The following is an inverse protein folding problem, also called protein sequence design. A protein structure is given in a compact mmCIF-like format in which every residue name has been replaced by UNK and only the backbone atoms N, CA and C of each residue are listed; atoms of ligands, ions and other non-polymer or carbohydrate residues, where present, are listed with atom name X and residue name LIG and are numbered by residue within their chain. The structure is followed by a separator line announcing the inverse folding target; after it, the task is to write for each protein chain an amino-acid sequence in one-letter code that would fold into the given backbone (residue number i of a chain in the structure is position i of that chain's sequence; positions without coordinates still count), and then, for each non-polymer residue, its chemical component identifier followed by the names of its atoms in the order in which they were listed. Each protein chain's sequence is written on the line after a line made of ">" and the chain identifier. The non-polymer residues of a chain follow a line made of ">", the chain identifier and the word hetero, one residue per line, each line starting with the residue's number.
data_IF_619467034663
#
_entry.id   IF_619467034663
#
_cell.length_a   1.000
_cell.length_b   1.000
_cell.length_c   1.000
_cell.angle_alpha   90.00
_cell.angle_beta   90.00
_cell.angle_gamma   90.00
#
_symmetry.space_group_name_H-M   'P 1'
#
loop_
_entity.id
_entity.type
_entity.pdbx_description
1 polymer ?
#
# COMPACT_ATOMS: atom_id res chain seq x y z
N UNK A 1 17.51 -3.83 -2.28
CA UNK A 1 16.82 -3.33 -3.69
C UNK A 1 17.48 -1.91 -3.63
N UNK A 2 18.06 -1.30 -4.72
CA UNK A 2 18.20 0.12 -4.61
C UNK A 2 16.76 0.37 -5.58
N UNK A 3 16.14 1.15 -4.83
CA UNK A 3 14.91 2.12 -6.01
C UNK A 3 14.96 3.40 -6.46
N UNK A 4 16.32 4.47 -6.31
CA UNK A 4 16.28 5.40 -6.32
C UNK A 4 16.16 6.11 -7.14
N UNK A 5 16.43 5.26 -9.11
CA UNK A 5 16.01 5.17 -10.04
C UNK A 5 14.93 5.29 -10.44
N UNK A 6 13.63 4.71 -9.82
CA UNK A 6 12.72 4.76 -10.05
C UNK A 6 11.85 5.38 -9.62
N UNK A 7 10.53 5.84 -10.64
CA UNK A 7 9.35 6.78 -10.41
C UNK A 7 8.82 6.20 -9.15
N UNK A 8 7.70 6.56 -8.88
CA UNK A 8 6.63 6.26 -7.71
C UNK A 8 5.62 4.64 -8.72
N UNK A 9 5.29 5.10 -9.81
CA UNK A 9 4.58 4.45 -10.93
C UNK A 9 5.40 2.74 -10.87
N UNK A 10 6.59 3.21 -11.24
CA UNK A 10 7.55 2.12 -11.84
C UNK A 10 8.07 1.66 -10.37
N UNK A 11 8.09 1.88 -9.50
CA UNK A 11 7.92 0.86 -8.37
C UNK A 11 7.39 0.16 -7.68
N UNK A 12 5.44 0.48 -8.13
CA UNK A 12 4.49 0.16 -7.68
C UNK A 12 3.94 -0.69 -8.70
N UNK A 13 4.30 -0.38 -9.67
CA UNK A 13 4.05 -1.68 -10.65
C UNK A 13 5.08 -2.86 -11.26
N UNK A 14 6.30 -2.36 -10.93
CA UNK A 14 7.53 -3.69 -10.47
C UNK A 14 7.28 -4.66 -9.77
N UNK A 15 6.70 -4.10 -8.40
CA UNK A 15 6.12 -4.67 -7.10
C UNK A 15 4.79 -5.43 -7.57
N UNK A 16 3.97 -4.85 -8.36
CA UNK A 16 2.60 -5.95 -8.17
C UNK A 16 3.01 -6.92 -9.53
N UNK A 17 3.83 -6.40 -10.39
CA UNK A 17 4.26 -7.93 -11.50
C UNK A 17 5.07 -8.89 -10.95
N UNK A 18 6.35 -8.51 -10.05
CA UNK A 18 6.79 -9.27 -9.47
C UNK A 18 5.73 -10.55 -8.42
N UNK A 19 4.73 -9.47 -7.94
CA UNK A 19 3.92 -10.77 -6.60
C UNK A 19 3.19 -11.42 -7.55
N UNK A 20 2.61 -10.92 -8.71
CA UNK A 20 1.75 -11.91 -9.49
C UNK A 20 2.50 -12.96 -10.14
N UNK A 21 3.63 -12.64 -10.74
CA UNK A 21 4.99 -13.59 -11.08
C UNK A 21 4.95 -14.69 -10.27
N UNK A 22 5.66 -14.22 -8.29
CA UNK A 22 5.74 -15.49 -7.40
C UNK A 22 4.30 -16.05 -7.26
N UNK A 23 2.86 -15.42 -7.14
CA UNK A 23 1.64 -15.85 -6.31
C UNK A 23 0.81 -15.90 -7.28
N UNK A 24 0.53 -15.61 -8.38
CA UNK A 24 -0.32 -15.59 -9.38
C UNK A 24 -1.79 -14.54 -9.47
N UNK A 25 -1.63 -14.18 -10.48
CA UNK A 25 -3.00 -13.37 -10.70
C UNK A 25 -4.05 -13.41 -9.89
N UNK A 26 -5.03 -14.42 -9.80
CA UNK A 26 -5.81 -14.37 -8.90
C UNK A 26 -5.57 -14.26 -7.61
N UNK A 27 -4.39 -14.31 -7.09
CA UNK A 27 -4.32 -13.85 -5.68
C UNK A 27 -3.96 -12.69 -5.03
N UNK A 28 -3.42 -12.11 -6.55
CA UNK A 28 -3.32 -10.16 -6.61
C UNK A 28 -4.76 -9.78 -6.67
N UNK A 29 -5.75 -10.20 -7.75
CA UNK A 29 -7.27 -9.85 -7.53
C UNK A 29 -7.61 -10.04 -6.62
N UNK A 30 -7.50 -11.35 -5.62
CA UNK A 30 -8.33 -11.29 -4.17
C UNK A 30 -7.73 -10.34 -3.07
N UNK A 31 -6.19 -9.85 -2.92
CA UNK A 31 -5.96 -8.60 -2.30
C UNK A 31 -6.45 -7.48 -2.77
N UNK A 32 -6.23 -7.14 -3.75
CA UNK A 32 -7.08 -5.56 -4.40
C UNK A 32 -8.51 -5.58 -4.32
N UNK A 33 -9.20 -6.70 -4.59
CA UNK A 33 -10.55 -6.42 -4.16
C UNK A 33 -11.14 -6.46 -2.54
N UNK A 34 -10.16 -6.85 -1.76
CA UNK A 34 -10.33 -6.98 -0.40
C UNK A 34 -9.82 -5.33 0.02
N UNK A 35 -8.87 -4.92 -0.60
CA UNK A 35 -8.65 -3.37 -0.08
C UNK A 35 -9.87 -2.44 -1.09
N UNK A 36 -10.42 -2.73 -1.81
CA UNK A 36 -11.54 -1.78 -2.42
C UNK A 36 -12.49 -2.35 -2.14
N UNK A 37 -12.91 -2.93 -1.20
CA UNK A 37 -14.31 -3.28 -0.47
C UNK A 37 -14.34 -3.15 1.19
N UNK A 38 -13.12 -2.71 1.62
CA UNK A 38 -12.66 -2.63 2.68
C UNK A 38 -13.16 -1.12 3.22
N UNK A 39 -14.17 -1.19 4.51
CA UNK A 39 -14.57 -0.19 4.95
C UNK A 39 -13.77 0.39 5.85
N UNK A 40 -12.67 -0.44 7.08
CA UNK A 40 -11.60 0.10 7.22
C UNK A 40 -10.68 1.05 6.59
N UNK A 41 -10.40 0.53 5.64
CA UNK A 41 -9.66 1.43 4.55
C UNK A 41 -10.54 2.80 4.14
N UNK A 42 -11.50 2.62 3.68
CA UNK A 42 -12.48 3.67 3.11
C UNK A 42 -12.55 4.52 4.40
N UNK A 43 -12.21 4.49 5.80
CA UNK A 43 -12.32 5.31 6.95
C UNK A 43 -11.11 5.88 7.14
N UNK A 44 -9.64 4.99 6.81
CA UNK A 44 -8.70 5.51 6.61
C UNK A 44 -8.57 6.59 5.94
N UNK A 45 -8.85 6.59 4.29
CA UNK A 45 -8.75 7.50 2.87
C UNK A 45 -9.96 8.81 3.73
N UNK A 46 -11.24 8.77 3.76
CA UNK A 46 -11.86 9.39 4.14
C UNK A 46 -11.38 10.42 5.17
N UNK A 47 -10.44 9.45 6.73
CA UNK A 47 -10.34 10.11 7.34
C UNK A 47 -8.86 11.59 7.12
N UNK A 48 -7.95 10.89 6.24
CA UNK A 48 -7.12 11.43 5.87
C UNK A 48 -7.14 12.97 4.96
N UNK A 49 -8.62 12.56 3.77
CA UNK A 49 -9.34 13.73 3.23
C UNK A 49 -9.98 14.82 4.08
N UNK A 50 -10.49 14.32 4.97
CA UNK A 50 -11.10 15.67 6.29
C UNK A 50 -9.90 16.17 6.62
N UNK A 51 -8.94 15.55 7.40
CA UNK A 51 -7.89 15.89 7.72
C UNK A 51 -6.59 16.65 7.11
N UNK A 52 -6.98 16.56 5.51
CA UNK A 52 -5.80 17.38 4.43
C UNK A 52 -4.41 16.65 4.91
N UNK A 53 -4.48 15.33 5.09
CA UNK A 53 -3.46 14.93 5.90
C UNK A 53 -2.64 13.67 5.10
N UNK A 54 -1.87 14.09 4.55
CA UNK A 54 -0.85 12.54 3.87
C UNK A 54 -0.99 11.60 4.88
N UNK A 55 -1.48 10.18 4.81
CA UNK A 55 -1.12 8.70 5.42
C UNK A 55 0.65 8.71 5.35
N UNK A 56 0.78 8.39 6.55
CA UNK A 56 2.03 7.73 6.41
C UNK A 56 1.97 6.20 6.52
N UNK A 57 3.59 5.38 6.46
CA UNK A 57 2.98 3.53 5.87
C UNK A 57 2.74 3.47 7.12
N UNK A 58 2.32 3.44 8.55
CA UNK A 58 1.95 3.24 9.67
C UNK A 58 0.47 3.31 9.90
N UNK A 59 0.10 3.89 9.25
CA UNK A 59 -1.57 4.18 8.96
C UNK A 59 -2.07 3.09 8.14
N UNK A 60 -1.42 3.10 7.24
CA UNK A 60 -1.69 1.81 5.96
C UNK A 60 -1.36 0.46 7.08
N UNK A 61 -0.42 0.22 7.37
CA UNK A 61 -0.24 -1.23 7.97
C UNK A 61 -0.91 -1.50 9.57
N UNK A 62 -1.17 -0.67 9.96
CA UNK A 62 -2.31 -0.35 11.25
C UNK A 62 -3.51 -1.26 10.96
N UNK A 63 -4.24 -0.21 9.51
CA UNK A 63 -5.35 -0.28 9.06
C UNK A 63 -5.69 -1.74 8.68
N UNK A 64 -4.48 -2.02 8.15
CA UNK A 64 -4.30 -3.47 7.03
C UNK A 64 -4.92 -4.67 8.50
N UNK A 65 -3.83 -4.75 9.52
CA UNK A 65 -3.76 -5.07 10.96
C UNK A 65 -5.33 -5.40 11.64
N UNK A 66 -6.25 -4.29 11.07
CA UNK A 66 -7.57 -4.76 11.89
C UNK A 66 -8.49 -5.61 10.42
N UNK A 67 -8.15 -5.67 9.55
CA UNK A 67 -8.89 -6.27 8.38
C UNK A 67 -8.88 -7.51 8.45
N UNK A 68 -9.76 -8.52 9.03
CA UNK A 68 -9.17 -10.32 9.20
C UNK A 68 -8.21 -10.79 8.39
N UNK A 69 -8.34 -10.47 6.61
CA UNK A 69 -8.02 -10.77 5.36
C UNK A 69 -6.49 -10.91 6.06
N UNK A 70 -6.11 -9.79 6.52
CA UNK A 70 -4.39 -9.37 6.51
C UNK A 70 -3.58 -9.43 7.92
N UNK A 71 -4.42 -9.85 9.10
CA UNK A 71 -3.94 -10.27 10.22
C UNK A 71 -2.46 -10.99 10.23
N UNK A 72 -3.27 -12.23 9.54
CA UNK A 72 -2.22 -13.61 9.57
C UNK A 72 -1.59 -13.07 8.20
N UNK A 73 -1.18 -12.57 7.61
CA UNK A 73 -1.08 -12.82 5.97
C UNK A 73 0.63 -12.33 5.66
N UNK A 74 1.06 -13.16 5.36
CA UNK A 74 2.21 -12.73 4.76
C UNK A 74 3.17 -11.31 4.37
N UNK A 75 4.08 -11.09 4.86
CA UNK A 75 4.81 -9.85 4.56
C UNK A 75 4.51 -9.37 3.53
N UNK A 76 4.30 -9.90 2.02
CA UNK A 76 4.72 -9.84 0.80
C UNK A 76 3.15 -9.42 0.60
N UNK A 77 1.75 -9.78 1.42
CA UNK A 77 0.50 -10.04 0.61
C UNK A 77 0.14 -8.45 1.81
N UNK A 78 0.99 -8.29 2.61
CA UNK A 78 0.70 -7.41 3.43
C UNK A 78 1.27 -5.76 2.69
N UNK A 79 2.76 -6.08 2.33
CA UNK A 79 2.90 -4.92 1.45
C UNK A 79 2.15 -4.56 0.57
N UNK A 80 1.62 -5.92 -0.71
CA UNK A 80 0.66 -5.51 -1.74
C UNK A 80 -0.63 -4.74 -1.34
N UNK A 81 -0.69 -5.06 -0.26
CA UNK A 81 -2.47 -4.65 0.59
C UNK A 81 -1.80 -3.22 1.05
N UNK A 82 -1.08 -3.00 1.48
CA UNK A 82 -0.79 -1.26 1.84
C UNK A 82 -0.21 -0.41 0.49
N UNK A 83 0.28 -0.76 -0.69
CA UNK A 83 0.28 -0.23 -1.68
C UNK A 83 -0.73 -0.13 -2.44
N UNK A 84 -1.79 -0.57 -2.99
CA UNK A 84 -3.07 -1.18 -3.45
C UNK A 84 -3.81 0.27 -2.45
N UNK A 85 -3.61 0.32 -1.20
CA UNK A 85 -4.40 1.30 -0.45
C UNK A 85 -3.48 2.99 -0.42
N UNK A 86 -3.12 2.88 -0.51
CA UNK A 86 -1.52 4.00 -1.24
C UNK A 86 -2.35 4.85 -2.34
N UNK A 87 -2.21 3.87 -3.64
CA UNK A 87 -2.22 4.14 -5.15
C UNK A 87 -4.05 4.17 -5.24
N UNK A 88 -4.64 3.39 -3.75
CA UNK A 88 -6.55 4.07 -3.75
C UNK A 88 -6.84 5.92 -3.15
N UNK A 89 -5.38 5.80 -2.41
CA UNK A 89 -5.57 7.57 -1.49
C UNK A 89 -5.30 8.75 -2.80
N UNK A 90 -4.01 8.07 -3.45
CA UNK A 90 -3.87 8.70 -4.36
C UNK A 90 -4.77 9.50 -5.60
N UNK A 91 -5.62 8.12 -6.01
CA UNK A 91 -6.21 8.59 -7.25
C UNK A 91 -7.76 9.36 -6.46
N UNK A 92 -8.29 8.76 -5.19
CA UNK A 92 -9.14 9.51 -4.73
C UNK A 92 -9.26 10.88 -3.95
N UNK A 93 -7.97 10.87 -3.32
CA UNK A 93 -7.77 11.94 -2.33
C UNK A 93 -6.88 13.00 -2.88
N UNK A 94 -5.75 12.33 -3.18
CA UNK A 94 -4.56 13.13 -4.00
C UNK A 94 -4.76 14.14 -4.54
N UNK A 95 -5.34 13.43 -5.72
CA UNK A 95 -5.22 14.10 -7.30
C UNK A 95 -6.05 15.04 -7.19
N UNK A 96 -7.29 15.38 -6.04
CA UNK A 96 -8.03 16.07 -6.40
C UNK A 96 -6.74 17.80 -5.79
N UNK A 97 -6.35 17.66 -4.76
CA UNK A 97 -5.97 18.96 -3.87
C UNK A 97 -4.58 18.95 -3.96
N UNK A 98 -3.81 18.00 -4.71
CA UNK A 98 -2.15 17.70 -4.40
C UNK A 98 -1.89 17.72 -2.75
N UNK A 99 -1.85 16.82 -2.28
CA UNK A 99 -1.41 16.63 -1.04
C UNK A 99 0.16 16.45 -0.52
N UNK A 100 0.30 15.39 -1.24
CA UNK A 100 1.75 14.59 -1.38
C UNK A 100 2.14 15.01 -2.98
N UNK A 101 3.28 14.90 -3.31
CA UNK A 101 3.71 14.92 -4.79
C UNK A 101 4.52 13.24 -4.99
N UNK A 102 5.12 13.36 -5.97
CA UNK A 102 5.34 12.06 -6.43
C UNK A 102 6.35 11.47 -5.40
N UNK A 103 7.61 12.21 -4.62
CA UNK A 103 8.46 12.05 -4.30
C UNK A 103 7.86 11.30 -2.66
N UNK A 104 6.98 11.83 -2.24
CA UNK A 104 6.51 11.58 -1.10
C UNK A 104 5.67 10.35 -1.17
N UNK A 105 5.24 9.97 -2.17
CA UNK A 105 4.53 9.02 -2.40
C UNK A 105 5.63 7.79 -2.43
N UNK A 106 6.50 7.95 -3.33
CA UNK A 106 7.20 6.97 -3.74
C UNK A 106 8.40 6.27 -2.13
N UNK A 107 8.24 7.96 -1.30
CA UNK A 107 9.10 7.31 0.06
C UNK A 107 8.32 6.10 1.12
N UNK A 108 6.75 6.56 0.59
CA UNK A 108 5.87 5.79 1.48
C UNK A 108 5.79 4.79 1.14
N UNK A 109 5.57 4.41 -0.21
CA UNK A 109 5.96 3.07 -0.93
C UNK A 109 7.27 2.28 -0.32
N UNK A 110 8.59 2.82 -0.51
CA UNK A 110 9.77 2.34 -0.02
C UNK A 110 9.44 1.78 1.47
N UNK A 111 9.34 2.81 2.74
CA UNK A 111 8.74 2.63 4.04
C UNK A 111 8.28 1.54 4.00
N UNK A 112 6.92 1.42 3.29
CA UNK A 112 6.19 0.20 3.49
C UNK A 112 7.02 -1.22 3.02
N UNK A 113 7.71 -0.76 1.85
CA UNK A 113 8.31 -2.67 1.12
C UNK A 113 9.42 -2.53 2.48
N UNK A 114 10.31 -1.76 3.48
CA UNK A 114 11.30 -2.05 4.40
C UNK A 114 11.10 -2.71 5.45
N UNK A 115 9.47 -2.24 5.66
CA UNK A 115 9.03 -2.37 7.04
C UNK A 115 8.50 -4.00 6.88
N UNK A 116 7.70 -4.36 5.94
CA UNK A 116 7.06 -5.93 5.11
C UNK A 116 8.57 -6.01 5.28
N UNK A 117 9.60 -5.97 4.27
CA UNK A 117 10.77 -7.21 4.50
C UNK A 117 11.49 -7.25 5.63
N UNK A 118 11.54 -6.50 6.93
CA UNK A 118 11.84 -6.50 8.11
C UNK A 118 10.93 -7.70 9.04
N UNK A 119 10.12 -7.84 8.55
CA UNK A 119 8.94 -8.39 9.26
C UNK A 119 9.06 -10.34 8.65
N UNK A 120 9.61 -10.35 7.52
CA UNK A 120 10.14 -11.66 6.77
C UNK A 120 11.38 -12.27 7.12
N UNK A 121 11.98 -11.20 7.76
CA UNK A 121 13.41 -11.70 8.51
C UNK A 121 13.35 -12.15 9.89
N UNK A 122 12.11 -11.67 10.56
CA UNK A 122 11.83 -12.26 11.81
C UNK A 122 11.09 -13.03 12.37
N UNK A 123 11.04 -13.72 11.17
CA UNK A 123 9.86 -15.38 11.26
C UNK A 123 10.73 -16.39 10.53
#
# INVERSE_FOLDING_TARGET
>A
MNFDHLTYYELINDFFQEYQTEFGRRKFEKVYQKIQTSNKISKLLYVAKQKRAVPNKNDYLYSLNEVPYFIFSKADTLALGALIALERWNKECNQEIVYANEFLLKEIAIKILQDCSKIKLNL
#
